data_IF_037840082575
#
_entry.id   IF_037840082575
#
_cell.length_a   1.000
_cell.length_b   1.000
_cell.length_c   1.000
_cell.angle_alpha   90.00
_cell.angle_beta   90.00
_cell.angle_gamma   90.00
#
_symmetry.space_group_name_H-M   'P 1'
#
loop_
_entity.id
_entity.type
_entity.pdbx_description
1 polymer ?
#
# COMPACT_ATOMS: atom_id res chain seq x y z
N UNK A 1 8.37 30.00 12.86
CA UNK A 1 7.43 28.54 12.92
C UNK A 1 6.23 28.78 12.01
N UNK A 2 5.93 27.11 11.34
CA UNK A 2 4.87 27.03 10.42
C UNK A 2 3.20 27.34 10.47
N UNK A 3 2.88 27.98 9.82
CA UNK A 3 1.50 28.08 9.79
C UNK A 3 0.74 27.33 10.14
N UNK A 4 -0.43 26.91 11.46
CA UNK A 4 -1.15 25.93 11.30
C UNK A 4 -2.28 25.40 10.40
N UNK A 5 -2.87 26.33 9.36
CA UNK A 5 -3.24 26.34 8.28
C UNK A 5 -2.75 25.47 7.12
N UNK A 6 -1.30 25.73 7.29
CA UNK A 6 -0.44 24.85 5.96
C UNK A 6 0.10 23.34 6.48
N UNK A 7 -0.13 23.45 8.16
CA UNK A 7 0.34 21.68 8.33
C UNK A 7 -1.14 20.82 8.67
N UNK A 8 -2.27 21.59 8.43
CA UNK A 8 -3.26 20.35 7.91
C UNK A 8 -3.61 20.05 6.51
N UNK A 9 -3.11 21.41 5.92
CA UNK A 9 -3.12 21.07 4.66
C UNK A 9 -2.11 19.66 4.16
N UNK A 10 -1.23 19.82 4.64
CA UNK A 10 -0.19 19.17 4.41
C UNK A 10 -0.56 17.71 4.73
N UNK A 11 -1.03 17.73 5.82
CA UNK A 11 -1.59 16.32 6.70
C UNK A 11 -2.63 15.44 5.61
N UNK A 12 -3.65 16.83 4.95
CA UNK A 12 -4.59 15.81 4.35
C UNK A 12 -4.35 15.59 2.44
N UNK A 13 -3.47 16.17 2.03
CA UNK A 13 -3.03 15.51 1.10
C UNK A 13 -1.62 14.41 1.45
N UNK A 14 -1.07 14.57 2.93
CA UNK A 14 -0.59 12.99 2.70
C UNK A 14 -1.73 11.86 3.11
N UNK A 15 -2.59 12.32 3.87
CA UNK A 15 -4.20 10.87 3.89
C UNK A 15 -4.38 10.72 2.09
N UNK A 16 -4.72 11.71 1.66
CA UNK A 16 -4.84 11.26 0.53
C UNK A 16 -4.06 10.28 -0.54
N UNK A 17 -2.81 10.78 -0.70
CA UNK A 17 -1.53 9.96 -1.19
C UNK A 17 -1.54 8.40 -0.22
N UNK A 18 -1.99 8.50 1.33
CA UNK A 18 -2.12 6.86 1.62
C UNK A 18 -3.35 6.73 1.40
N UNK A 19 -4.27 6.82 0.89
CA UNK A 19 -5.07 6.04 0.45
C UNK A 19 -5.74 6.12 -1.03
N UNK A 20 -5.27 6.66 -1.64
CA UNK A 20 -4.51 6.50 -3.06
C UNK A 20 -3.76 5.32 -3.54
N UNK A 21 -2.59 5.07 -2.65
CA UNK A 21 -1.95 4.04 -2.25
C UNK A 21 -2.14 2.65 -2.23
N UNK A 22 -2.95 3.06 -0.75
CA UNK A 22 -3.47 1.55 -0.65
C UNK A 22 -5.01 1.14 -1.61
N UNK A 23 -5.15 2.59 -2.29
CA UNK A 23 -6.59 1.71 -3.50
C UNK A 23 -5.44 1.14 -4.34
N UNK A 24 -4.57 1.64 -5.24
CA UNK A 24 -3.26 1.52 -6.02
C UNK A 24 -3.14 0.09 -5.96
N UNK A 25 -2.65 -0.08 -4.66
CA UNK A 25 -1.99 -1.75 -4.41
C UNK A 25 -2.76 -2.60 -4.57
N UNK A 26 -4.14 -2.37 -4.62
CA UNK A 26 -5.32 -3.58 -5.09
C UNK A 26 -5.44 -3.07 -6.67
N UNK A 27 -5.84 -1.99 -7.24
CA UNK A 27 -5.95 -1.70 -8.45
C UNK A 27 -5.75 -1.58 -9.78
N UNK A 28 -3.92 -1.67 -9.20
CA UNK A 28 -2.30 -1.65 -10.26
C UNK A 28 -1.36 -0.85 -10.25
N UNK A 29 -0.44 -0.23 -11.12
CA UNK A 29 1.20 0.06 -10.25
C UNK A 29 0.78 1.84 -10.77
N UNK A 30 -0.05 1.94 -11.69
CA UNK A 30 -0.26 3.76 -12.14
C UNK A 30 -0.71 4.02 -11.28
N UNK A 31 -1.45 3.82 -10.27
CA UNK A 31 -2.40 4.36 -8.93
C UNK A 31 -1.64 4.50 -7.79
N UNK A 32 -0.17 3.88 -7.99
CA UNK A 32 0.93 3.51 -6.93
C UNK A 32 1.61 4.95 -7.15
N UNK A 33 2.39 4.80 -8.70
CA UNK A 33 3.36 5.54 -8.70
C UNK A 33 2.47 7.26 -8.63
N UNK A 34 1.34 7.25 -9.38
CA UNK A 34 0.67 8.56 -8.56
C UNK A 34 1.02 8.58 -7.61
N UNK A 35 0.26 7.87 -6.27
CA UNK A 35 0.50 8.28 -5.28
C UNK A 35 1.61 8.67 -4.22
N UNK A 36 2.92 7.66 -4.44
CA UNK A 36 4.20 7.83 -4.55
C UNK A 36 4.52 9.58 -4.72
N UNK A 37 4.22 9.35 -5.57
CA UNK A 37 4.75 11.47 -6.54
C UNK A 37 3.95 12.57 -5.79
N UNK A 38 2.72 12.14 -5.33
CA UNK A 38 1.89 13.34 -4.50
C UNK A 38 2.16 13.05 -3.00
N UNK A 39 2.72 11.76 -2.17
CA UNK A 39 3.18 11.97 -1.39
C UNK A 39 4.47 12.13 -0.95
N UNK A 40 5.69 12.33 -2.30
CA UNK A 40 6.68 12.68 -2.13
C UNK A 40 7.07 14.30 -2.31
N UNK A 41 6.26 14.95 -3.49
CA UNK A 41 5.56 16.01 -3.84
C UNK A 41 5.31 16.57 -2.42
N UNK A 42 4.57 15.94 -1.58
CA UNK A 42 3.75 17.12 -0.25
C UNK A 42 4.95 16.63 0.28
N UNK A 43 5.71 15.79 1.10
CA UNK A 43 6.96 15.57 1.81
C UNK A 43 7.69 16.72 1.35
N UNK A 44 8.48 17.32 0.19
CA UNK A 44 9.12 17.85 -0.16
C UNK A 44 8.76 19.77 -0.01
N UNK A 45 7.09 19.51 -0.71
CA UNK A 45 6.62 21.12 -0.21
C UNK A 45 6.19 21.49 1.42
N UNK A 46 5.90 20.50 2.21
CA UNK A 46 6.21 21.07 3.58
C UNK A 46 7.42 21.56 4.45
N UNK A 47 8.71 20.90 3.66
CA UNK A 47 10.00 21.53 4.10
C UNK A 47 10.46 21.01 5.58
N UNK A 48 11.00 21.86 5.98
CA UNK A 48 11.48 21.66 7.33
C UNK A 48 12.91 20.81 7.76
N UNK A 49 13.53 20.49 6.82
CA UNK A 49 14.46 18.90 6.21
C UNK A 49 15.05 18.93 7.55
N UNK A 50 16.01 20.12 8.18
CA UNK A 50 16.61 19.61 9.55
C UNK A 50 16.05 18.98 10.85
N UNK A 51 14.88 18.99 10.83
CA UNK A 51 14.07 18.73 11.79
C UNK A 51 14.03 17.07 11.17
N UNK A 52 13.37 16.61 9.89
CA UNK A 52 12.81 15.46 9.58
C UNK A 52 14.69 14.80 9.30
N UNK A 53 15.37 15.32 9.05
CA UNK A 53 16.99 14.70 9.09
C UNK A 53 17.41 14.27 10.37
N UNK A 54 17.14 14.78 11.50
CA UNK A 54 17.29 14.67 13.10
C UNK A 54 16.53 13.47 13.12
N UNK A 55 15.28 13.34 12.73
CA UNK A 55 14.52 11.81 13.56
C UNK A 55 14.64 10.76 12.19
N UNK A 56 15.24 10.98 11.30
CA UNK A 56 15.51 9.95 10.07
C UNK A 56 16.75 9.13 10.93
N UNK A 57 17.67 10.09 11.76
CA UNK A 57 18.92 9.39 12.04
C UNK A 57 18.49 9.06 13.16
N UNK A 58 17.88 9.33 14.32
CA UNK A 58 17.08 8.73 15.69
C UNK A 58 16.49 7.22 15.35
N UNK A 59 16.22 7.18 13.58
CA UNK A 59 15.02 5.90 13.55
C UNK A 59 16.24 4.59 13.46
N UNK A 60 16.14 3.18 13.86
CA UNK A 60 16.81 2.44 13.72
C UNK A 60 16.18 1.75 12.53
N UNK A 61 14.63 1.82 12.25
CA UNK A 61 14.08 1.67 11.39
C UNK A 61 14.78 2.52 10.12
N UNK A 62 15.12 3.49 9.69
CA UNK A 62 15.15 4.01 8.54
C UNK A 62 16.69 3.82 8.27
N UNK A 63 17.46 3.50 9.53
CA UNK A 63 19.29 3.31 10.12
C UNK A 63 19.25 2.26 8.72
N UNK A 64 18.05 1.33 9.21
CA UNK A 64 18.29 -0.29 8.72
C UNK A 64 17.56 -0.60 6.98
N UNK A 65 16.64 0.23 7.15
CA UNK A 65 16.45 0.14 5.38
C UNK A 65 17.26 1.28 4.71
N UNK A 66 17.98 2.07 4.84
CA UNK A 66 19.03 2.86 4.50
C UNK A 66 20.47 1.83 4.25
N UNK A 67 20.58 1.38 5.11
CA UNK A 67 21.47 0.50 5.34
C UNK A 67 21.78 -0.60 4.21
N UNK A 68 20.50 -1.41 3.98
CA UNK A 68 20.03 -2.68 3.11
C UNK A 68 20.03 -1.61 1.56
N UNK A 69 19.39 -0.71 1.23
CA UNK A 69 19.38 0.12 -0.23
C UNK A 69 20.90 0.98 0.04
N UNK A 70 21.54 1.32 0.47
CA UNK A 70 23.21 0.95 0.16
C UNK A 70 24.00 -0.16 -0.14
N UNK A 71 24.04 -1.39 0.37
CA UNK A 71 24.27 -2.52 0.07
C UNK A 71 23.55 -2.83 -1.29
N UNK A 72 22.52 -2.70 -1.89
CA UNK A 72 22.04 -3.06 -3.38
C UNK A 72 23.25 -1.55 -4.19
N UNK A 73 23.46 -0.63 -3.56
CA UNK A 73 24.05 0.57 -4.35
C UNK A 73 25.49 0.29 -4.97
N UNK A 74 26.21 -0.20 -3.95
CA UNK A 74 27.51 -1.04 -3.76
C UNK A 74 27.69 -2.12 -4.45
N UNK A 75 27.03 -2.72 -4.91
CA UNK A 75 26.68 -4.07 -5.32
C UNK A 75 26.72 -3.62 -6.91
N UNK A 76 26.19 -2.92 -7.40
CA UNK A 76 26.07 -1.91 -8.68
C UNK A 76 27.67 -2.01 -9.43
N UNK A 77 28.59 -1.53 -8.60
CA UNK A 77 29.85 -1.30 -9.20
C UNK A 77 30.75 -2.80 -9.69
N UNK A 78 29.97 -3.42 -9.36
CA UNK A 78 30.23 -4.85 -9.47
C UNK A 78 29.24 -5.45 -10.68
N UNK A 79 28.32 -4.88 -11.31
CA UNK A 79 27.49 -5.19 -11.80
C UNK A 79 28.06 -5.07 -14.16
N UNK A 80 27.90 -5.98 -14.39
CA UNK A 80 28.58 -6.12 -15.99
C UNK A 80 27.44 -5.12 -16.55
N UNK A 81 26.13 -5.23 -16.00
CA UNK A 81 24.84 -4.66 -16.76
C UNK A 81 24.38 -3.44 -15.59
N UNK A 82 24.86 -2.31 -16.13
CA UNK A 82 24.45 -0.99 -15.26
C UNK A 82 23.04 -0.84 -16.08
N UNK A 83 22.77 -1.01 -17.19
CA UNK A 83 20.91 -0.97 -17.20
C UNK A 83 20.32 -1.17 -16.03
N UNK A 84 20.70 -3.23 -16.04
CA UNK A 84 19.94 -3.85 -15.32
C UNK A 84 20.19 -3.45 -14.07
N UNK A 85 21.17 -3.07 -13.48
CA UNK A 85 21.47 -2.29 -12.24
C UNK A 85 20.40 -1.83 -11.43
N UNK A 86 20.53 -0.13 -12.73
CA UNK A 86 19.47 0.84 -12.00
C UNK A 86 18.22 0.28 -12.23
N UNK A 87 18.07 -0.76 -13.38
CA UNK A 87 16.02 -1.01 -13.20
C UNK A 87 16.21 -1.68 -11.75
N UNK A 88 17.05 -2.30 -11.31
CA UNK A 88 16.54 -3.12 -9.98
C UNK A 88 16.75 -2.03 -8.69
N UNK A 89 17.33 -1.18 -9.20
CA UNK A 89 17.65 0.37 -8.04
C UNK A 89 16.07 0.54 -7.37
N UNK A 90 15.52 1.04 -9.07
CA UNK A 90 14.20 1.50 -9.29
C UNK A 90 13.25 1.14 -8.57
N UNK A 91 13.08 -0.21 -8.91
CA UNK A 91 12.13 -1.79 -7.68
C UNK A 91 12.09 -1.02 -6.97
N UNK A 92 13.43 -1.19 -6.02
CA UNK A 92 13.60 -1.39 -4.68
C UNK A 92 13.46 -0.04 -4.03
N UNK A 93 13.56 1.35 -4.83
CA UNK A 93 13.31 2.85 -4.36
C UNK A 93 12.18 2.66 -3.42
N UNK A 94 10.93 2.22 -3.44
CA UNK A 94 10.10 2.61 -2.82
C UNK A 94 10.59 1.90 -1.39
N UNK A 95 11.55 0.89 -0.91
CA UNK A 95 11.91 0.52 0.47
C UNK A 95 12.69 1.94 1.40
N UNK A 96 13.07 2.72 0.17
CA UNK A 96 13.61 3.85 1.11
C UNK A 96 12.78 4.96 1.31
N UNK A 97 11.97 5.36 0.25
CA UNK A 97 11.00 5.86 0.22
C UNK A 97 9.67 5.70 1.59
N UNK A 98 9.24 4.73 1.37
CA UNK A 98 8.26 4.57 2.80
C UNK A 98 8.71 4.79 4.15
N UNK A 99 10.36 4.25 4.32
CA UNK A 99 10.36 4.60 5.67
C UNK A 99 10.79 5.74 5.96
N UNK A 100 10.91 6.82 4.82
CA UNK A 100 11.84 8.53 4.64
C UNK A 100 10.59 8.98 4.81
N UNK A 101 9.37 8.84 4.29
CA UNK A 101 8.00 9.33 4.66
C UNK A 101 7.45 9.62 5.76
N UNK A 102 7.18 7.77 6.24
CA UNK A 102 6.78 7.71 7.82
C UNK A 102 7.36 8.00 8.77
N UNK A 103 8.42 7.91 8.65
CA UNK A 103 9.46 8.35 9.90
C UNK A 103 9.69 9.98 9.77
N UNK A 104 9.45 10.55 8.88
CA UNK A 104 9.98 12.24 8.56
C UNK A 104 8.52 13.19 8.84
N UNK A 105 7.23 12.63 8.65
CA UNK A 105 6.06 12.80 8.85
C UNK A 105 5.64 12.56 10.22
N UNK A 106 4.53 13.29 10.73
CA UNK A 106 3.76 13.21 11.83
C UNK A 106 3.04 11.45 11.43
N UNK A 107 3.15 10.47 12.44
CA UNK A 107 2.35 9.48 12.20
C UNK A 107 0.72 9.64 12.06
N UNK A 108 0.13 8.89 11.36
CA UNK A 108 -1.62 9.15 11.50
C UNK A 108 -1.93 8.61 12.80
N UNK A 109 -3.44 9.62 13.08
CA UNK A 109 -4.06 8.81 14.38
C UNK A 109 -4.42 7.86 14.26
N UNK A 110 -5.46 6.97 15.09
CA UNK A 110 -5.48 5.99 15.02
C UNK A 110 -6.88 6.08 14.35
N UNK A 111 -7.85 7.48 14.05
CA UNK A 111 -8.71 7.32 13.79
C UNK A 111 -8.61 7.05 12.01
N UNK A 112 -7.39 7.92 11.37
CA UNK A 112 -7.02 7.84 9.67
C UNK A 112 -6.74 6.17 9.97
N UNK A 113 -5.59 5.74 10.76
CA UNK A 113 -5.38 4.34 10.68
C UNK A 113 -6.43 3.41 10.36
N UNK A 114 -7.40 3.28 10.93
CA UNK A 114 -8.87 2.69 10.77
C UNK A 114 -9.46 2.80 10.10
N UNK A 115 -9.20 4.63 9.01
CA UNK A 115 -9.71 4.66 7.73
C UNK A 115 -9.11 3.95 6.39
N UNK A 116 -7.54 4.32 6.57
CA UNK A 116 -6.94 3.41 5.88
C UNK A 116 -7.05 2.38 5.33
N UNK A 117 -7.18 1.42 6.84
CA UNK A 117 -7.15 -0.24 6.88
C UNK A 117 -8.44 -0.87 6.39
N UNK A 118 -9.88 0.47 6.38
CA UNK A 118 -11.32 -0.24 5.92
C UNK A 118 -10.93 -0.07 4.86
N UNK A 119 -10.47 1.19 3.86
CA UNK A 119 -10.42 1.53 2.77
C UNK A 119 -9.58 0.45 1.75
N UNK A 120 -8.46 -0.24 2.52
CA UNK A 120 -7.76 -1.55 2.05
C UNK A 120 -8.71 -2.34 1.79
N UNK A 121 -9.33 -3.07 2.67
CA UNK A 121 -10.31 -3.80 2.81
C UNK A 121 -11.21 -3.87 1.48
N UNK A 122 -11.93 -2.55 1.28
CA UNK A 122 -12.88 -2.00 0.29
C UNK A 122 -12.35 -2.08 -0.77
N UNK A 123 -11.15 -1.78 -1.06
CA UNK A 123 -10.22 -2.02 -2.08
C UNK A 123 -9.98 -3.72 -2.93
N UNK A 124 -10.06 -4.15 -1.81
CA UNK A 124 -9.34 -6.03 -1.92
C UNK A 124 -10.92 -6.51 -2.19
N UNK A 125 -11.87 -6.09 -2.12
CA UNK A 125 -13.44 -6.59 -1.89
C UNK A 125 -13.58 -6.46 -3.69
N UNK A 126 -13.37 -4.73 -3.60
CA UNK A 126 -13.91 -4.13 -5.30
C UNK A 126 -12.95 -5.01 -6.34
N UNK A 127 -11.38 -5.43 -6.18
CA UNK A 127 -10.78 -6.31 -7.09
C UNK A 127 -11.20 -7.63 -7.24
N UNK A 128 -11.97 -8.42 -6.15
CA UNK A 128 -12.29 -9.27 -6.16
C UNK A 128 -13.61 -9.64 -6.60
N UNK A 129 -14.92 -8.75 -6.73
CA UNK A 129 -15.73 -9.01 -7.29
C UNK A 129 -15.37 -8.18 -8.73
N UNK A 130 -14.41 -7.48 -9.09
CA UNK A 130 -14.40 -6.94 -10.43
C UNK A 130 -13.70 -8.48 -11.25
N UNK A 131 -12.81 -8.87 -10.59
CA UNK A 131 -12.51 -10.61 -11.05
C UNK A 131 -13.29 -11.25 -11.30
N UNK A 132 -14.44 -11.55 -10.59
CA UNK A 132 -15.43 -12.25 -10.15
C UNK A 132 -16.36 -12.38 -11.44
N UNK A 133 -16.93 -10.80 -11.72
CA UNK A 133 -17.38 -10.66 -13.00
C UNK A 133 -16.64 -10.79 -13.78
N UNK A 134 -15.91 -10.68 -14.25
CA UNK A 134 -14.98 -10.97 -15.67
C UNK A 134 -15.23 -12.01 -15.93
N UNK A 135 -14.73 -13.00 -14.61
CA UNK A 135 -14.72 -14.64 -14.61
C UNK A 135 -16.35 -15.01 -15.07
N UNK A 136 -17.43 -14.82 -14.64
CA UNK A 136 -18.68 -14.84 -14.96
C UNK A 136 -19.49 -14.59 -16.82
N UNK A 137 -19.23 -13.41 -17.04
CA UNK A 137 -19.59 -12.53 -17.87
C UNK A 137 -19.26 -11.59 -19.10
N UNK A 138 -17.92 -12.02 -19.49
CA UNK A 138 -17.96 -10.69 -20.47
C UNK A 138 -16.65 -11.75 -21.66
N UNK A 139 -16.30 -12.17 -21.39
CA UNK A 139 -15.22 -13.43 -22.19
C UNK A 139 -15.08 -14.73 -21.62
N UNK A 140 -15.35 -16.13 -22.10
CA UNK A 140 -14.89 -16.80 -21.38
C UNK A 140 -13.75 -17.03 -21.90
N UNK A 141 -12.73 -17.27 -21.21
CA UNK A 141 -11.30 -17.69 -21.80
C UNK A 141 -11.51 -19.14 -22.45
N UNK A 142 -11.27 -19.19 -23.55
CA UNK A 142 -10.99 -20.78 -24.30
C UNK A 142 -9.55 -21.39 -23.46
N UNK A 143 -10.50 -22.22 -22.19
CA UNK A 143 -8.94 -22.91 -21.56
C UNK A 143 -9.07 -22.31 -20.32
N UNK A 144 -10.22 -22.15 -19.81
CA UNK A 144 -10.03 -21.57 -17.84
C UNK A 144 -9.42 -22.17 -16.84
N UNK A 145 -8.03 -21.80 -16.98
CA UNK A 145 -7.29 -22.37 -15.74
C UNK A 145 -7.65 -20.92 -15.19
N UNK A 146 -8.21 -21.46 -13.72
CA UNK A 146 -8.13 -20.46 -12.59
C UNK A 146 -7.53 -19.80 -12.30
N UNK A 147 -6.42 -19.95 -12.21
CA UNK A 147 -4.79 -18.84 -12.56
C UNK A 147 -4.98 -17.76 -13.40
N UNK A 148 -5.68 -17.46 -14.07
CA UNK A 148 -6.12 -16.70 -15.06
C UNK A 148 -7.25 -15.13 -14.59
N UNK A 149 -7.69 -15.64 -13.52
CA UNK A 149 -8.46 -15.05 -12.40
C UNK A 149 -8.35 -13.70 -12.56
N UNK A 150 -6.97 -13.94 -12.20
CA UNK A 150 -6.37 -11.97 -11.19
C UNK A 150 -5.64 -11.60 -12.75
N UNK A 151 -6.82 -10.06 -12.50
CA UNK A 151 -6.75 -10.06 -13.81
C UNK A 151 -5.20 -8.82 -13.20
N UNK A 152 -5.42 -8.23 -12.20
CA UNK A 152 -4.48 -6.72 -12.14
C UNK A 152 -3.06 -7.24 -11.87
N UNK A 153 -3.20 -8.55 -10.60
CA UNK A 153 -2.05 -9.03 -10.44
C UNK A 153 -1.52 -10.63 -10.41
N UNK A 154 -0.42 -10.82 -10.12
CA UNK A 154 -1.10 -12.65 -9.87
C UNK A 154 -1.55 -13.10 -9.01
N UNK A 155 -2.18 -14.28 -9.24
CA UNK A 155 -2.71 -15.21 -8.45
C UNK A 155 -2.18 -15.00 -6.18
N UNK A 156 -1.16 -15.24 -7.24
CA UNK A 156 0.02 -15.37 -5.62
C UNK A 156 0.03 -13.60 -4.81
N UNK A 157 -0.07 -12.85 -5.50
CA UNK A 157 0.20 -11.24 -5.27
C UNK A 157 -1.37 -10.97 -4.67
N UNK A 158 -2.27 -11.29 -4.87
CA UNK A 158 -3.93 -11.33 -4.78
C UNK A 158 -4.23 -11.92 -3.94
N UNK A 159 -3.56 -13.53 -3.43
CA UNK A 159 -4.12 -13.90 -2.15
C UNK A 159 -3.49 -13.82 -1.09
N UNK A 160 -2.41 -12.96 -0.98
CA UNK A 160 -1.30 -12.22 -0.24
C UNK A 160 -2.07 -10.88 0.19
N UNK A 161 -2.90 -10.41 -0.21
CA UNK A 161 -3.29 -9.13 -0.55
C UNK A 161 -5.37 -9.11 0.67
N UNK A 162 -5.42 -11.00 -0.22
CA UNK A 162 -6.84 -11.19 0.59
C UNK A 162 -6.37 -12.02 1.92
N UNK A 163 -6.08 -12.27 2.18
CA UNK A 163 -5.39 -12.69 3.91
C UNK A 163 -5.03 -11.63 4.59
N UNK A 164 -3.91 -10.76 3.73
CA UNK A 164 -4.01 -9.47 4.71
C UNK A 164 -5.17 -8.39 5.33
N UNK A 165 -6.22 -8.63 4.08
CA UNK A 165 -7.29 -7.91 4.26
C UNK A 165 -8.46 -8.62 5.17
N UNK A 166 -8.12 -10.40 5.37
CA UNK A 166 -9.41 -10.83 6.52
C UNK A 166 -8.21 -10.83 7.68
N UNK A 167 -7.09 -10.72 8.11
CA UNK A 167 -6.85 -9.90 9.05
C UNK A 167 -7.72 -8.89 9.45
N UNK A 168 -7.15 -7.78 8.84
CA UNK A 168 -7.74 -6.52 9.39
C UNK A 168 -9.74 -6.43 9.28
N UNK A 169 -10.26 -7.08 8.66
CA UNK A 169 -11.49 -7.27 9.10
C UNK A 169 -11.94 -8.55 10.38
N UNK A 170 -11.21 -9.02 10.35
CA UNK A 170 -11.00 -9.70 11.60
C UNK A 170 -10.60 -8.66 13.23
N UNK A 171 -9.52 -8.19 13.27
CA UNK A 171 -9.25 -7.17 14.24
C UNK A 171 -10.20 -6.55 14.34
N UNK A 172 -11.31 -5.56 13.36
CA UNK A 172 -12.31 -4.83 13.39
C UNK A 172 -13.46 -5.75 14.25
N UNK A 173 -13.59 -6.71 13.40
CA UNK A 173 -14.72 -7.64 14.29
C UNK A 173 -14.80 -7.82 15.78
N UNK A 174 -13.39 -7.38 16.24
CA UNK A 174 -13.20 -7.77 17.54
C UNK A 174 -13.50 -6.56 18.51
N UNK A 175 -13.53 -5.19 18.05
CA UNK A 175 -13.54 -4.27 18.32
C UNK A 175 -14.77 -4.07 18.71
N UNK A 176 -14.96 -2.98 19.75
CA UNK A 176 -16.41 -3.00 20.32
C UNK A 176 -17.27 -2.00 19.53
N UNK A 177 -17.74 -2.50 18.49
CA UNK A 177 -18.74 -1.87 17.55
C UNK A 177 -19.79 -1.93 17.36
N UNK A 178 -20.81 -1.42 16.74
CA UNK A 178 -22.39 -1.87 16.06
C UNK A 178 -22.41 -2.88 15.69
N UNK A 179 -23.83 -3.87 15.98
CA UNK A 179 -23.77 -5.03 15.59
C UNK A 179 -24.02 -5.15 13.96
N UNK A 180 -24.23 -4.41 13.47
CA UNK A 180 -24.41 -4.31 11.85
C UNK A 180 -22.62 -3.95 11.26
N UNK A 181 -22.34 -3.13 11.68
CA UNK A 181 -20.53 -3.45 11.68
C UNK A 181 -20.29 -4.79 11.08
N UNK A 182 -20.53 -5.31 12.72
CA UNK A 182 -19.80 -7.04 12.59
C UNK A 182 -20.31 -7.75 11.89
N UNK A 183 -21.47 -7.20 11.74
CA UNK A 183 -22.19 -8.31 10.67
C UNK A 183 -21.36 -8.06 8.98
N UNK A 184 -20.87 -6.88 8.87
CA UNK A 184 -20.08 -6.16 7.41
C UNK A 184 -18.90 -7.17 7.50
N UNK A 185 -18.40 -6.74 8.54
CA UNK A 185 -16.91 -7.20 8.32
C UNK A 185 -16.94 -9.24 8.66
N UNK A 186 -18.13 -9.51 9.06
CA UNK A 186 -17.89 -11.07 9.27
C UNK A 186 -18.15 -11.18 7.47
N UNK A 187 -19.32 -10.53 7.17
CA UNK A 187 -19.60 -10.98 5.42
C UNK A 187 -18.27 -10.72 4.43
N UNK A 188 -17.76 -9.72 4.80
CA UNK A 188 -15.89 -9.44 3.95
C UNK A 188 -15.22 -10.75 4.30
N UNK A 189 -15.01 -11.17 5.63
CA UNK A 189 -14.37 -12.62 5.90
C UNK A 189 -14.85 -13.53 4.66
N UNK A 190 -15.84 -14.00 5.32
CA UNK A 190 -16.55 -14.85 4.37
C UNK A 190 -16.60 -15.33 2.69
N UNK A 191 -16.85 -13.67 2.61
CA UNK A 191 -16.41 -13.42 0.84
C UNK A 191 -14.89 -13.78 0.08
N UNK A 192 -14.08 -13.22 1.42
CA UNK A 192 -12.83 -12.99 0.94
C UNK A 192 -12.32 -14.54 1.36
N UNK A 193 -12.37 -15.74 1.74
CA UNK A 193 -12.55 -16.87 1.83
C UNK A 193 -12.79 -17.50 0.49
N UNK A 194 -14.26 -17.60 0.54
CA UNK A 194 -14.90 -18.10 -0.49
C UNK A 194 -14.32 -17.78 -2.07
N UNK A 195 -13.77 -16.20 -2.17
CA UNK A 195 -12.98 -16.22 -3.45
C UNK A 195 -11.55 -16.97 -3.37
N UNK A 196 -11.04 -16.80 -1.90
CA UNK A 196 -9.48 -17.61 -2.08
C UNK A 196 -9.46 -18.80 -2.49
N UNK A 197 -10.63 -19.68 -1.95
CA UNK A 197 -11.00 -21.00 -2.24
C UNK A 197 -11.36 -21.18 -3.87
N UNK A 198 -11.75 -20.22 -4.38
CA UNK A 198 -12.40 -20.53 -5.91
C UNK A 198 -10.53 -19.94 -6.83
N UNK A 199 -9.65 -19.45 -6.47
CA UNK A 199 -8.50 -18.80 -7.06
C UNK A 199 -7.38 -19.85 -7.23
#
# INVERSE_FOLDING_TARGET
>A
MQNPRRLLIHRYIFMLGLLLFVVGLNWGSSLISIAESLLFLNWLAEGNFKWKWQRMKESKIFLICISFYLLHILACLWSNNLGYAIKDLWVKAPLLLFPLLFVSTPPPQLKEWKLVLSIYVLATIGTTLWSMVFYFGWRPLEGADPRKISRFDSHIRLSMKMLMAIFISAWFFWQKTTLLKKGLWLASILWLLFFLFIL
#
